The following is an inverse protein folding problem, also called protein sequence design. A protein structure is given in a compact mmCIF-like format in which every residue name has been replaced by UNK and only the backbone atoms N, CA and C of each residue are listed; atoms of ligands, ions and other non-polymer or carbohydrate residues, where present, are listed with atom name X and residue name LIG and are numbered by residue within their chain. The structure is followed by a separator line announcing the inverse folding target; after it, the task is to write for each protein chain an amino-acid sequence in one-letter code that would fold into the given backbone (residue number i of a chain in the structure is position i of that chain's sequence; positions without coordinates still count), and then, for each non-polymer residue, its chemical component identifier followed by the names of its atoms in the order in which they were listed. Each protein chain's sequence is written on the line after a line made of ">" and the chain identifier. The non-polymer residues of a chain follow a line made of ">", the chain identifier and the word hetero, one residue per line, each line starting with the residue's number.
data_IF_622156243342
#
_entry.id   IF_622156243342
#
_cell.length_a   1.000
_cell.length_b   1.000
_cell.length_c   1.000
_cell.angle_alpha   90.00
_cell.angle_beta   90.00
_cell.angle_gamma   90.00
#
_symmetry.space_group_name_H-M   'P 1'
#
loop_
_entity.id
_entity.type
_entity.pdbx_description
1 polymer ?
#
# COMPACT_ATOMS: atom_id res chain seq x y z
N UNK A 1 -46.88 23.82 41.52
CA UNK A 1 -47.81 24.25 39.78
C UNK A 1 -46.36 25.12 39.75
N UNK A 2 -46.26 25.62 38.23
CA UNK A 2 -45.00 26.35 37.35
C UNK A 2 -45.89 27.17 36.75
N UNK A 3 -45.26 27.99 36.68
CA UNK A 3 -46.03 28.85 35.09
C UNK A 3 -44.77 28.67 33.95
N UNK A 4 -45.25 28.92 32.61
CA UNK A 4 -44.26 28.07 31.33
C UNK A 4 -42.89 28.97 31.61
N UNK A 5 -42.58 30.23 32.70
CA UNK A 5 -41.52 30.67 32.33
C UNK A 5 -40.79 30.00 33.37
N UNK A 6 -40.83 29.95 34.74
CA UNK A 6 -40.43 28.91 35.68
C UNK A 6 -40.06 27.71 34.95
N UNK A 7 -40.91 26.73 34.51
CA UNK A 7 -40.67 25.68 34.07
C UNK A 7 -39.58 25.71 33.06
N UNK A 8 -39.38 26.65 31.82
CA UNK A 8 -38.50 27.03 30.75
C UNK A 8 -36.68 26.93 31.44
N UNK A 9 -37.21 27.67 32.58
CA UNK A 9 -35.46 28.24 33.40
C UNK A 9 -35.35 27.16 34.28
N UNK A 10 -36.22 25.92 34.87
CA UNK A 10 -35.87 24.65 35.51
C UNK A 10 -35.34 23.69 34.58
N UNK A 11 -35.77 23.30 33.46
CA UNK A 11 -35.44 22.92 32.56
C UNK A 11 -33.98 23.29 31.84
N UNK A 12 -33.75 24.35 31.15
CA UNK A 12 -33.19 25.02 30.13
C UNK A 12 -33.13 25.56 28.90
N UNK A 13 -34.91 24.79 29.05
CA UNK A 13 -35.22 25.84 27.58
C UNK A 13 -36.27 26.28 26.98
N UNK A 14 -36.44 27.03 25.69
CA UNK A 14 -36.78 28.02 25.56
C UNK A 14 -38.55 27.56 25.86
N UNK A 15 -39.20 28.92 25.97
CA UNK A 15 -40.86 29.56 26.41
C UNK A 15 -41.48 28.97 24.96
N UNK A 16 -40.86 28.90 23.97
CA UNK A 16 -41.43 28.31 22.61
C UNK A 16 -41.21 27.50 22.62
N UNK A 17 -40.24 26.64 22.78
CA UNK A 17 -39.73 24.96 22.87
C UNK A 17 -40.77 24.13 23.86
N UNK A 18 -41.03 24.69 25.09
CA UNK A 18 -42.37 24.14 26.10
C UNK A 18 -44.00 24.45 25.45
N UNK A 19 -43.87 25.71 24.80
CA UNK A 19 -45.32 26.04 24.10
C UNK A 19 -45.29 24.54 22.64
N UNK A 20 -44.12 24.46 22.01
CA UNK A 20 -44.18 23.29 21.16
C UNK A 20 -44.34 22.21 21.41
N UNK A 21 -44.05 21.80 22.39
CA UNK A 21 -44.00 20.32 23.26
C UNK A 21 -45.72 20.32 23.99
N UNK A 22 -46.37 21.15 24.60
CA UNK A 22 -47.89 21.52 24.61
C UNK A 22 -48.37 21.43 23.37
N UNK A 23 -47.98 21.80 21.60
CA UNK A 23 -48.61 22.02 20.71
C UNK A 23 -48.83 20.68 20.65
N UNK A 24 -47.62 19.55 20.59
CA UNK A 24 -47.53 18.39 20.00
C UNK A 24 -47.94 17.22 21.34
N UNK A 25 -48.42 17.70 22.20
CA UNK A 25 -49.34 17.39 23.37
C UNK A 25 -48.52 16.39 24.84
N UNK A 26 -47.12 16.24 24.24
CA UNK A 26 -46.50 15.67 25.08
C UNK A 26 -46.71 16.73 26.93
N UNK A 27 -47.23 17.39 27.21
CA UNK A 27 -47.42 18.25 28.59
C UNK A 27 -49.01 18.94 28.07
N UNK A 28 -49.30 19.10 29.04
CA UNK A 28 -51.41 19.98 29.36
C UNK A 28 -50.81 21.05 30.50
N UNK A 29 -50.65 22.58 30.49
CA UNK A 29 -51.26 23.44 30.90
C UNK A 29 -52.45 23.36 30.96
N UNK A 30 -52.74 23.88 32.55
CA UNK A 30 -54.33 24.09 33.28
C UNK A 30 -54.68 25.09 33.50
N UNK A 31 -55.43 25.75 32.68
CA UNK A 31 -55.76 26.99 32.80
C UNK A 31 -56.43 27.40 34.15
N UNK A 32 -56.21 28.48 35.25
CA UNK A 32 -56.20 28.78 36.18
C UNK A 32 -57.23 29.94 35.86
N UNK A 33 -57.76 30.08 37.30
CA UNK A 33 -58.86 30.98 37.23
C UNK A 33 -58.64 32.46 36.47
N UNK A 34 -57.24 32.88 36.65
CA UNK A 34 -56.44 34.53 36.46
C UNK A 34 -55.92 34.46 34.87
N UNK A 35 -56.28 32.98 34.31
CA UNK A 35 -56.18 33.25 32.54
C UNK A 35 -54.92 32.74 32.15
N UNK A 36 -53.54 32.79 33.35
CA UNK A 36 -52.55 31.93 32.66
C UNK A 36 -52.74 29.68 32.96
N UNK A 37 -51.67 29.55 32.62
CA UNK A 37 -51.49 28.42 32.52
C UNK A 37 -50.43 27.78 33.45
N UNK A 38 -51.23 26.73 34.23
CA UNK A 38 -49.95 26.19 35.12
C UNK A 38 -49.71 24.41 35.02
N UNK A 39 -48.37 24.51 35.30
CA UNK A 39 -48.16 23.16 34.77
C UNK A 39 -47.77 22.04 36.05
N UNK A 40 -47.87 21.30 36.14
CA UNK A 40 -48.29 20.14 37.40
C UNK A 40 -46.03 20.13 37.70
N UNK A 41 -45.80 19.39 38.51
CA UNK A 41 -44.86 18.46 38.80
C UNK A 41 -44.70 17.34 38.05
N UNK A 42 -45.87 16.57 37.85
CA UNK A 42 -45.68 15.77 36.82
C UNK A 42 -45.19 15.93 35.24
N UNK A 43 -45.58 17.06 35.16
CA UNK A 43 -45.03 17.59 33.78
C UNK A 43 -43.67 17.60 33.63
N UNK A 44 -43.16 18.82 34.68
CA UNK A 44 -41.84 18.85 34.69
C UNK A 44 -41.12 17.76 34.84
N UNK A 45 -41.43 16.37 35.54
CA UNK A 45 -40.90 15.12 36.05
C UNK A 45 -41.05 14.30 34.26
N UNK A 46 -41.90 14.44 33.86
CA UNK A 46 -42.72 14.33 32.67
C UNK A 46 -41.40 14.51 30.97
N UNK A 47 -41.13 15.72 31.57
CA UNK A 47 -40.12 16.81 30.72
C UNK A 47 -39.07 16.13 30.64
N UNK A 48 -38.25 16.00 32.00
CA UNK A 48 -36.81 15.80 32.62
C UNK A 48 -36.74 14.02 31.82
N UNK A 49 -37.91 13.24 31.83
CA UNK A 49 -37.75 12.08 31.27
C UNK A 49 -37.43 12.17 29.78
N UNK A 50 -38.39 13.30 29.03
CA UNK A 50 -37.88 13.42 27.39
C UNK A 50 -36.85 14.20 26.63
N UNK A 51 -36.07 14.98 28.12
CA UNK A 51 -34.78 15.26 27.62
C UNK A 51 -33.52 14.09 27.70
N UNK A 52 -33.80 13.55 28.44
CA UNK A 52 -32.76 11.90 28.72
C UNK A 52 -33.65 11.02 27.87
N UNK A 53 -34.57 11.01 27.11
CA UNK A 53 -34.46 10.33 26.40
C UNK A 53 -33.84 10.87 24.68
N UNK A 54 -34.78 11.98 24.62
CA UNK A 54 -33.84 12.82 23.52
C UNK A 54 -32.21 13.00 23.51
N UNK A 55 -31.32 12.88 24.91
CA UNK A 55 -30.01 12.34 24.62
C UNK A 55 -29.25 11.07 24.32
N UNK A 56 -30.58 9.84 24.12
CA UNK A 56 -30.33 8.60 23.16
C UNK A 56 -30.14 8.83 22.12
N UNK A 57 -30.68 9.91 21.31
CA UNK A 57 -31.08 10.36 19.50
C UNK A 57 -32.65 10.04 19.22
N UNK A 58 -33.27 9.65 20.54
CA UNK A 58 -34.26 9.67 19.74
C UNK A 58 -35.48 11.24 19.65
N UNK A 59 -36.11 11.00 18.38
CA UNK A 59 -36.65 12.10 18.22
C UNK A 59 -38.16 12.64 19.27
N UNK A 60 -38.55 13.39 19.39
CA UNK A 60 -39.98 13.63 20.20
C UNK A 60 -41.19 13.01 19.69
N UNK A 61 -41.26 12.69 18.56
CA UNK A 61 -42.28 11.22 18.33
C UNK A 61 -42.10 10.28 18.88
N UNK A 62 -41.16 9.60 19.18
CA UNK A 62 -40.84 8.32 19.56
C UNK A 62 -40.76 8.21 20.87
N UNK A 63 -40.22 9.69 21.65
CA UNK A 63 -40.14 10.16 23.17
C UNK A 63 -41.84 10.12 23.38
N UNK A 64 -42.54 10.30 22.56
CA UNK A 64 -43.88 10.74 22.98
C UNK A 64 -44.60 9.14 22.93
N UNK A 65 -44.36 8.46 22.24
CA UNK A 65 -44.64 6.87 22.13
C UNK A 65 -43.97 6.19 23.25
N UNK A 66 -42.61 6.22 23.74
CA UNK A 66 -42.22 5.78 24.74
C UNK A 66 -42.74 6.07 26.02
N UNK A 67 -43.74 7.06 26.04
CA UNK A 67 -44.09 7.43 27.78
C UNK A 67 -45.79 7.06 27.35
N UNK A 68 -46.08 6.67 26.63
CA UNK A 68 -48.09 6.34 26.23
C UNK A 68 -47.75 5.18 26.15
N UNK A 69 -46.90 4.08 25.47
CA UNK A 69 -47.08 2.83 25.06
C UNK A 69 -45.43 1.74 25.86
N UNK A 70 -45.74 1.17 25.64
CA UNK A 70 -44.58 -0.33 26.22
C UNK A 70 -43.17 0.15 24.99
N UNK A 71 -42.06 0.44 25.48
CA UNK A 71 -41.04 1.05 24.29
C UNK A 71 -40.94 -0.48 23.38
N UNK A 72 -41.09 0.24 22.38
CA UNK A 72 -41.05 -0.67 21.15
C UNK A 72 -39.26 -1.08 20.78
N UNK A 73 -39.18 -2.29 21.03
CA UNK A 73 -37.88 -2.90 21.28
C UNK A 73 -37.50 -3.01 19.64
N UNK A 74 -38.00 -3.03 19.44
CA UNK A 74 -37.45 -3.09 17.38
C UNK A 74 -37.04 -1.72 16.94
N UNK A 75 -37.71 -0.70 17.19
CA UNK A 75 -37.03 0.39 16.75
C UNK A 75 -35.99 1.02 17.97
N UNK A 76 -36.10 0.47 19.28
CA UNK A 76 -34.52 0.61 20.10
C UNK A 76 -33.42 0.17 18.96
N UNK A 77 -34.01 -1.08 18.89
CA UNK A 77 -32.76 -1.97 18.27
C UNK A 77 -32.21 -0.93 17.01
N UNK A 78 -33.19 -0.67 15.91
CA UNK A 78 -33.02 0.02 14.69
C UNK A 78 -31.81 1.25 15.11
N UNK A 79 -31.98 1.70 16.28
CA UNK A 79 -31.72 3.37 16.79
C UNK A 79 -30.07 3.02 17.32
N UNK A 80 -30.62 1.76 18.07
CA UNK A 80 -28.93 1.30 18.72
C UNK A 80 -27.92 1.32 17.68
N UNK A 81 -28.40 0.56 16.42
CA UNK A 81 -27.80 0.33 15.27
C UNK A 81 -26.90 1.11 14.59
N UNK A 82 -27.59 2.11 13.98
CA UNK A 82 -27.20 3.49 13.78
C UNK A 82 -26.52 3.66 14.11
N UNK A 83 -27.18 4.05 16.05
CA UNK A 83 -25.66 4.94 16.44
C UNK A 83 -24.36 4.06 16.46
N UNK A 84 -24.46 3.25 16.34
CA UNK A 84 -23.12 2.19 16.57
C UNK A 84 -22.03 2.19 14.81
N UNK A 85 -23.05 2.17 13.75
CA UNK A 85 -22.31 2.53 12.28
C UNK A 85 -22.25 3.98 12.83
N UNK A 86 -22.64 4.85 12.99
CA UNK A 86 -21.86 6.19 13.74
C UNK A 86 -20.74 6.49 14.34
N UNK A 87 -20.85 5.63 15.23
CA UNK A 87 -19.78 5.37 16.29
C UNK A 87 -18.31 4.84 15.57
N UNK A 88 -18.67 4.33 14.27
CA UNK A 88 -17.24 3.33 13.64
C UNK A 88 -16.90 4.40 13.17
N UNK A 89 -17.94 5.01 12.44
CA UNK A 89 -17.35 6.26 11.32
C UNK A 89 -16.90 7.10 11.42
N UNK A 90 -17.10 7.65 12.58
CA UNK A 90 -16.49 8.85 13.35
C UNK A 90 -15.03 8.29 14.39
N UNK A 91 -15.04 7.34 14.63
CA UNK A 91 -14.03 6.45 14.88
C UNK A 91 -12.57 6.56 13.77
N UNK A 92 -13.44 6.14 12.49
CA UNK A 92 -12.70 5.78 11.44
C UNK A 92 -11.79 7.72 10.96
N UNK A 93 -12.73 8.51 10.99
CA UNK A 93 -12.50 9.65 10.96
C UNK A 93 -11.31 10.12 11.68
N UNK A 94 -11.51 9.78 13.04
CA UNK A 94 -10.50 10.53 14.54
C UNK A 94 -9.36 9.68 14.03
N UNK A 95 -9.51 8.11 13.77
CA UNK A 95 -7.90 7.60 13.64
C UNK A 95 -7.30 7.76 12.42
N UNK A 96 -7.76 8.67 11.02
CA UNK A 96 -7.36 9.23 10.34
C UNK A 96 -6.11 10.53 10.70
N UNK A 97 -6.96 11.34 11.11
CA UNK A 97 -6.81 12.63 11.88
C UNK A 97 -5.25 12.48 12.54
N UNK A 98 -5.43 11.21 13.75
CA UNK A 98 -4.65 10.92 14.59
C UNK A 98 -3.37 10.74 13.86
N UNK A 99 -3.54 10.22 12.54
CA UNK A 99 -2.82 9.13 11.45
C UNK A 99 -1.40 10.66 11.08
N UNK A 100 -2.69 11.20 10.28
CA UNK A 100 -1.97 12.06 9.81
C UNK A 100 -0.92 13.68 10.98
N UNK A 101 -1.62 13.52 12.16
CA UNK A 101 -0.83 14.30 12.90
C UNK A 101 0.46 13.56 13.56
N UNK A 102 0.30 12.09 13.06
CA UNK A 102 1.75 11.37 13.67
C UNK A 102 1.51 11.21 15.15
N UNK A 103 0.00 10.64 15.89
CA UNK A 103 -0.18 10.35 16.93
C UNK A 103 -0.42 8.97 16.78
N UNK A 104 -0.37 8.01 16.08
CA UNK A 104 -0.60 6.80 15.56
C UNK A 104 -0.54 6.47 14.32
N UNK A 105 0.09 5.22 14.24
CA UNK A 105 0.74 4.42 12.96
C UNK A 105 -0.51 4.48 11.69
N UNK A 106 0.02 4.63 10.30
CA UNK A 106 -0.69 5.34 9.32
C UNK A 106 -0.88 3.57 8.12
N UNK A 107 -0.22 2.84 8.66
CA UNK A 107 0.07 1.50 8.05
C UNK A 107 -1.26 1.45 7.19
N UNK A 108 -2.49 1.10 7.98
CA UNK A 108 -4.18 0.65 7.36
C UNK A 108 -4.41 2.43 6.56
N UNK A 109 -4.31 3.05 6.65
CA UNK A 109 -4.31 4.09 5.61
C UNK A 109 -4.20 4.30 4.27
N UNK A 110 -2.39 4.25 4.23
CA UNK A 110 -1.51 4.10 3.46
C UNK A 110 -1.36 2.81 2.58
N UNK A 111 -1.70 1.72 2.87
CA UNK A 111 -2.24 0.68 2.35
C UNK A 111 -4.20 0.64 1.14
N UNK A 112 -4.57 1.29 2.09
CA UNK A 112 -6.12 1.13 1.24
C UNK A 112 -5.95 2.58 0.23
N UNK A 113 -5.29 3.87 0.46
CA UNK A 113 -4.77 4.88 -0.40
C UNK A 113 -4.07 4.39 -1.41
N UNK A 114 -3.11 3.24 -1.49
CA UNK A 114 -2.39 3.00 -2.30
C UNK A 114 -3.50 1.93 -3.43
N UNK A 115 -4.09 0.99 -2.81
CA UNK A 115 -4.88 -0.02 -3.35
C UNK A 115 -6.01 1.14 -4.65
N UNK A 116 -6.49 2.29 -4.05
CA UNK A 116 -7.76 3.05 -3.99
C UNK A 116 -7.34 3.96 -5.73
N UNK A 117 -6.28 4.64 -5.16
CA UNK A 117 -5.33 6.05 -5.71
C UNK A 117 -3.88 5.92 -5.55
N UNK A 118 -3.13 4.84 -6.00
CA UNK A 118 -1.70 5.00 -5.85
C UNK A 118 -0.87 6.18 -6.56
N UNK A 119 -1.48 6.77 -7.75
CA UNK A 119 -0.92 7.73 -8.61
C UNK A 119 -0.79 9.29 -7.28
N UNK A 120 -2.10 9.14 -6.89
CA UNK A 120 -2.58 10.72 -6.29
C UNK A 120 -1.79 10.30 -4.81
N UNK A 121 -1.79 9.18 -4.17
CA UNK A 121 -0.92 8.85 -3.01
C UNK A 121 0.92 9.13 -3.21
N UNK A 122 1.27 8.43 -3.93
CA UNK A 122 2.64 8.58 -4.48
C UNK A 122 2.86 10.06 -4.36
N UNK A 123 2.19 11.05 -5.20
CA UNK A 123 2.19 12.58 -5.56
C UNK A 123 2.10 13.25 -3.84
N UNK A 124 1.16 12.74 -3.10
CA UNK A 124 0.72 13.23 -1.83
C UNK A 124 2.12 13.62 -1.17
N UNK A 125 2.75 11.91 -1.20
CA UNK A 125 3.48 11.89 0.04
C UNK A 125 5.25 12.98 -0.62
N UNK A 126 5.18 13.03 -1.60
CA UNK A 126 6.46 13.87 -2.66
C UNK A 126 5.83 15.31 -2.18
N UNK A 127 4.41 15.84 -2.09
CA UNK A 127 4.25 17.36 -1.46
C UNK A 127 4.32 17.18 0.13
N UNK A 128 4.36 16.32 0.67
CA UNK A 128 4.73 16.27 1.73
C UNK A 128 6.38 16.34 2.57
N UNK A 129 6.93 16.25 1.67
CA UNK A 129 8.74 16.39 1.38
C UNK A 129 9.20 15.67 1.10
N UNK A 130 8.78 14.01 1.12
CA UNK A 130 9.69 13.09 0.63
C UNK A 130 9.92 12.90 -0.81
N UNK A 131 11.53 12.78 -0.83
CA UNK A 131 11.89 12.46 -2.05
C UNK A 131 10.97 11.42 -3.27
N UNK A 132 10.65 11.08 -4.15
CA UNK A 132 10.20 9.99 -4.88
C UNK A 132 10.77 8.35 -4.41
N UNK A 133 12.33 8.29 -3.87
CA UNK A 133 12.84 7.36 -3.24
C UNK A 133 12.43 6.69 -1.83
N UNK A 134 11.96 8.28 -0.86
CA UNK A 134 11.67 7.62 0.43
C UNK A 134 9.84 7.21 0.02
N UNK A 135 9.00 8.44 -0.85
CA UNK A 135 7.91 7.63 -1.05
C UNK A 135 7.59 6.20 -1.65
N UNK A 136 8.55 5.80 -2.46
CA UNK A 136 8.28 4.42 -2.83
C UNK A 136 8.92 3.85 -1.33
N UNK A 137 9.71 3.88 -0.69
CA UNK A 137 10.39 3.36 0.20
C UNK A 137 8.79 2.98 1.63
N UNK A 138 8.27 3.97 1.63
CA UNK A 138 7.11 4.29 2.53
C UNK A 138 6.29 3.55 2.01
N UNK A 139 5.50 3.41 0.93
CA UNK A 139 4.85 2.61 0.05
C UNK A 139 5.29 1.09 0.12
N UNK A 140 6.08 0.86 -0.48
CA UNK A 140 6.63 -0.25 -0.46
C UNK A 140 7.10 -1.46 0.66
N UNK A 141 7.93 -0.74 1.77
CA UNK A 141 8.80 -1.65 2.74
C UNK A 141 8.49 -1.19 4.67
N UNK A 142 7.84 0.19 4.68
CA UNK A 142 8.05 0.50 6.28
C UNK A 142 6.43 0.71 6.72
N UNK A 143 5.47 1.09 5.52
CA UNK A 143 4.26 1.32 5.19
C UNK A 143 3.54 2.58 6.46
N UNK A 144 4.91 2.66 6.90
CA UNK A 144 4.15 3.91 8.57
C UNK A 144 5.26 5.06 8.54
N UNK A 145 4.65 6.25 8.03
CA UNK A 145 5.53 7.62 7.95
C UNK A 145 6.28 7.96 9.20
N UNK A 146 5.59 7.35 10.62
CA UNK A 146 6.07 7.99 11.63
C UNK A 146 7.62 7.21 12.23
N UNK A 147 8.03 6.14 11.75
CA UNK A 147 8.67 4.80 12.06
C UNK A 147 9.82 4.69 10.89
N UNK A 148 9.41 5.69 9.77
CA UNK A 148 10.27 5.39 8.16
C UNK A 148 11.42 5.39 8.56
N UNK A 149 12.45 6.37 9.20
CA UNK A 149 13.74 6.69 9.10
C UNK A 149 14.46 5.27 9.92
N UNK A 150 13.71 5.05 11.47
CA UNK A 150 14.57 4.00 11.91
C UNK A 150 14.87 2.56 11.18
N UNK A 151 13.23 2.16 10.45
CA UNK A 151 12.85 1.29 9.43
C UNK A 151 14.38 1.07 8.62
N UNK A 152 14.46 2.16 7.93
CA UNK A 152 14.85 2.23 7.16
C UNK A 152 16.24 2.35 7.30
N UNK A 153 16.69 2.20 8.35
CA UNK A 153 18.21 2.45 8.80
C UNK A 153 18.58 1.00 9.11
N UNK A 154 17.56 0.32 9.88
CA UNK A 154 17.83 -0.92 9.99
C UNK A 154 17.49 -1.85 8.82
N UNK A 155 16.80 -1.57 7.60
CA UNK A 155 16.50 -2.34 6.45
C UNK A 155 17.93 -2.31 6.11
N UNK A 156 18.67 -0.87 5.84
CA UNK A 156 19.78 -1.09 4.90
C UNK A 156 21.21 -1.62 5.67
N UNK A 157 21.00 -1.57 7.12
CA UNK A 157 22.15 -2.17 7.60
C UNK A 157 21.83 -3.69 7.47
N UNK A 158 20.86 -4.81 7.07
CA UNK A 158 21.04 -5.63 6.71
C UNK A 158 21.14 -5.77 5.32
N UNK A 159 20.75 -5.02 4.09
CA UNK A 159 21.05 -5.41 3.00
C UNK A 159 22.09 -4.92 2.35
N UNK A 160 22.69 -3.76 2.67
CA UNK A 160 24.11 -3.36 2.24
C UNK A 160 25.17 -4.12 2.60
N UNK A 161 24.88 -5.34 3.53
CA UNK A 161 25.88 -6.49 3.51
C UNK A 161 25.81 -7.44 2.56
N UNK A 162 24.85 -7.36 1.40
CA UNK A 162 24.59 -8.64 0.79
C UNK A 162 24.89 -7.98 -0.90
N UNK A 163 25.28 -9.10 -1.30
CA UNK A 163 25.81 -8.87 -2.95
C UNK A 163 24.35 -8.87 -3.41
N UNK A 164 22.99 -9.63 -3.26
CA UNK A 164 21.99 -9.66 -4.03
C UNK A 164 21.12 -9.17 -3.50
N UNK A 165 20.20 -8.04 -4.19
CA UNK A 165 18.91 -7.70 -2.98
C UNK A 165 17.36 -8.17 -3.10
N UNK A 166 17.66 -8.94 -4.00
CA UNK A 166 16.58 -10.17 -4.51
C UNK A 166 16.86 -11.58 -5.59
N UNK A 167 16.20 -12.54 -5.96
CA UNK A 167 16.73 -13.35 -6.53
C UNK A 167 17.26 -13.29 -7.78
N UNK A 168 18.46 -13.90 -7.91
CA UNK A 168 19.38 -13.60 -9.28
C UNK A 168 20.43 -14.68 -9.60
N UNK A 169 21.04 -14.78 -10.75
CA UNK A 169 22.26 -15.55 -10.93
C UNK A 169 22.70 -14.94 -12.28
N UNK A 170 23.62 -15.06 -12.47
CA UNK A 170 24.72 -15.09 -13.73
C UNK A 170 24.23 -16.00 -14.68
N UNK A 171 24.09 -17.20 -14.09
CA UNK A 171 23.61 -18.39 -15.65
C UNK A 171 22.13 -18.16 -15.80
N UNK A 172 20.77 -17.56 -15.31
CA UNK A 172 19.53 -17.36 -15.44
C UNK A 172 19.67 -15.62 -16.69
N UNK A 173 20.54 -14.80 -16.16
CA UNK A 173 20.77 -14.04 -16.93
C UNK A 173 21.41 -14.13 -18.55
N UNK A 174 22.77 -15.02 -18.69
CA UNK A 174 23.41 -15.78 -19.50
C UNK A 174 21.93 -16.69 -20.35
N UNK A 175 21.23 -17.48 -19.92
CA UNK A 175 20.62 -18.55 -20.48
C UNK A 175 19.44 -17.07 -21.12
N UNK A 176 18.98 -16.24 -20.29
CA UNK A 176 17.95 -15.26 -21.03
C UNK A 176 18.75 -14.52 -22.54
N UNK A 177 20.12 -13.79 -22.20
CA UNK A 177 20.83 -13.41 -23.25
C UNK A 177 20.97 -14.73 -24.50
N UNK A 178 21.24 -16.02 -24.06
CA UNK A 178 21.24 -16.85 -25.19
C UNK A 178 20.26 -16.74 -25.96
N UNK A 179 18.95 -16.64 -25.56
CA UNK A 179 18.12 -17.08 -26.42
C UNK A 179 17.56 -15.92 -26.88
N UNK A 180 17.88 -15.13 -27.13
CA UNK A 180 17.79 -13.66 -28.14
C UNK A 180 17.86 -14.32 -29.08
N UNK A 181 17.41 -13.73 -30.55
CA UNK A 181 17.19 -13.42 -32.24
C UNK A 181 18.21 -13.46 -32.28
N UNK A 182 19.16 -12.39 -31.84
CA UNK A 182 20.18 -11.87 -32.13
C UNK A 182 21.18 -10.96 -30.96
N UNK A 183 22.79 -11.45 -30.95
CA UNK A 183 23.36 -11.05 -29.78
C UNK A 183 23.60 -9.74 -30.11
N UNK A 184 23.34 -8.68 -28.65
CA UNK A 184 22.88 -7.34 -28.70
C UNK A 184 24.60 -6.85 -28.83
N UNK A 185 24.40 -5.35 -29.19
CA UNK A 185 25.48 -4.37 -29.22
C UNK A 185 25.47 -3.46 -28.00
N UNK A 186 24.52 -3.09 -27.82
CA UNK A 186 23.75 -2.35 -26.82
C UNK A 186 22.65 -2.46 -25.83
N UNK A 187 22.54 -2.08 -24.67
CA UNK A 187 21.31 -2.56 -23.74
C UNK A 187 21.40 -1.72 -22.64
N UNK A 188 19.67 -0.96 -22.82
CA UNK A 188 19.39 -0.51 -21.80
C UNK A 188 18.59 -1.14 -21.02
N UNK A 189 19.32 -1.29 -19.34
CA UNK A 189 18.90 -2.14 -18.03
C UNK A 189 18.24 -1.54 -17.62
N UNK A 190 16.88 -1.41 -16.67
CA UNK A 190 15.82 -0.44 -15.90
C UNK A 190 16.26 -0.89 -14.73
N UNK A 191 16.50 -0.48 -13.58
CA UNK A 191 16.53 -0.53 -12.02
C UNK A 191 17.83 -1.55 -12.17
N UNK A 192 19.19 -1.14 -12.43
CA UNK A 192 20.04 -1.75 -12.07
C UNK A 192 20.29 -2.41 -10.57
N UNK A 193 20.29 -1.37 -9.89
CA UNK A 193 20.58 -1.66 -8.53
C UNK A 193 22.50 -1.75 -8.43
N UNK A 194 22.64 -2.90 -7.44
CA UNK A 194 24.21 -3.17 -7.26
C UNK A 194 24.52 -3.56 -8.78
N UNK A 195 23.90 -3.61 -9.72
CA UNK A 195 24.16 -4.33 -11.39
C UNK A 195 24.94 -6.06 -11.34
N UNK A 196 23.85 -6.58 -10.57
CA UNK A 196 24.37 -7.96 -10.65
C UNK A 196 23.96 -8.40 -12.16
N UNK A 197 23.20 -8.10 -12.75
CA UNK A 197 22.78 -8.64 -14.11
C UNK A 197 23.25 -7.58 -15.08
N UNK A 198 24.51 -6.40 -14.92
CA UNK A 198 24.49 -5.67 -15.14
C UNK A 198 26.35 -5.89 -15.77
N UNK A 199 26.57 -6.28 -14.75
CA UNK A 199 28.37 -7.21 -14.64
C UNK A 199 28.02 -8.47 -15.53
N UNK A 200 26.93 -8.83 -15.43
CA UNK A 200 26.86 -10.20 -16.50
C UNK A 200 27.19 -9.84 -18.57
N UNK A 201 25.86 -9.14 -18.00
CA UNK A 201 25.33 -8.48 -19.51
C UNK A 201 26.44 -7.41 -20.03
N UNK A 202 27.52 -6.62 -19.52
CA UNK A 202 28.53 -5.90 -19.66
C UNK A 202 29.79 -6.61 -20.21
N UNK A 203 29.65 -8.31 -19.90
CA UNK A 203 30.80 -8.92 -21.23
C UNK A 203 30.31 -9.00 -22.25
N UNK A 204 29.30 -8.55 -22.92
CA UNK A 204 28.87 -8.80 -24.38
C UNK A 204 28.44 -7.58 -25.01
N UNK A 205 27.96 -6.92 -24.04
CA UNK A 205 27.23 -5.39 -24.80
C UNK A 205 27.89 -4.46 -24.06
N UNK A 206 28.11 -3.44 -24.59
CA UNK A 206 27.65 -1.98 -23.77
C UNK A 206 26.54 -1.89 -23.39
N UNK A 207 26.39 -1.46 -21.60
CA UNK A 207 25.04 -1.20 -21.13
C UNK A 207 25.33 0.05 -20.32
N UNK A 208 23.79 0.28 -20.69
CA UNK A 208 23.43 1.77 -20.17
C UNK A 208 22.59 1.72 -18.92
N UNK A 209 23.43 1.46 -17.54
CA UNK A 209 22.55 0.80 -16.83
C UNK A 209 21.30 2.44 -15.75
N UNK A 210 20.42 1.65 -15.68
CA UNK A 210 19.86 2.82 -14.91
C UNK A 210 19.14 2.56 -13.46
N UNK A 211 19.48 3.41 -12.43
CA UNK A 211 19.02 3.54 -11.23
C UNK A 211 18.40 4.56 -10.97
N UNK A 212 17.47 5.00 -9.47
CA UNK A 212 17.03 6.04 -8.77
C UNK A 212 18.01 6.26 -7.98
N UNK A 213 19.28 5.43 -7.03
CA UNK A 213 19.88 5.29 -6.13
C UNK A 213 21.22 5.80 -6.68
N UNK A 214 21.98 6.33 -6.87
CA UNK A 214 23.27 7.01 -6.91
C UNK A 214 24.51 6.51 -6.21
N UNK A 215 24.07 6.07 -4.71
CA UNK A 215 25.34 4.89 -4.20
C UNK A 215 25.36 3.93 -4.97
N UNK A 216 24.34 3.42 -5.16
CA UNK A 216 24.44 1.86 -6.27
C UNK A 216 24.84 1.73 -7.35
N UNK A 217 24.74 2.86 -7.77
CA UNK A 217 25.52 3.62 -9.40
C UNK A 217 26.75 3.50 -8.82
N UNK A 218 27.21 4.20 -7.92
CA UNK A 218 28.47 4.52 -7.35
C UNK A 218 29.42 2.95 -7.03
N UNK A 219 28.58 2.09 -6.56
CA UNK A 219 28.59 0.80 -6.13
C UNK A 219 29.58 -0.24 -7.42
N UNK A 220 28.40 0.30 -8.23
CA UNK A 220 28.45 -0.09 -9.54
C UNK A 220 29.61 -0.28 -10.25
N UNK A 221 29.36 0.85 -10.28
CA UNK A 221 31.04 1.36 -11.30
C UNK A 221 32.67 1.11 -10.73
N UNK A 222 32.47 1.06 -8.79
CA UNK A 222 33.75 0.80 -8.10
C UNK A 222 33.86 -0.89 -8.60
N UNK A 223 32.26 -1.70 -8.40
CA UNK A 223 32.45 -3.28 -9.22
C UNK A 223 32.81 -3.45 -9.99
N UNK A 224 32.80 -2.11 -11.29
CA UNK A 224 32.88 -2.62 -12.43
C UNK A 224 34.71 -2.59 -13.43
N UNK A 225 35.01 -1.31 -12.10
CA UNK A 225 36.51 -1.09 -12.36
C UNK A 225 36.99 -2.08 -11.72
N UNK A 226 37.09 -2.95 -10.88
CA UNK A 226 37.73 -4.08 -10.81
C UNK A 226 37.85 -5.18 -10.85
N UNK A 227 36.70 -5.19 -11.95
CA UNK A 227 36.44 -6.08 -13.02
C UNK A 227 36.98 -5.78 -14.37
N UNK A 228 37.58 -4.75 -14.40
CA UNK A 228 37.97 -4.37 -15.88
C UNK A 228 36.88 -4.32 -16.88
N UNK A 229 35.23 -3.87 -16.70
CA UNK A 229 34.37 -3.63 -17.29
C UNK A 229 33.69 -2.10 -17.50
N UNK A 230 33.94 -1.34 -16.65
CA UNK A 230 34.10 -0.36 -16.69
C UNK A 230 33.75 0.94 -18.23
N UNK A 231 34.84 0.17 -19.41
CA UNK A 231 34.59 0.64 -20.60
C UNK A 231 32.98 0.05 -21.71
N UNK A 232 32.56 -0.71 -20.60
CA UNK A 232 30.96 -1.61 -20.93
C UNK A 232 29.77 -0.69 -20.53
N UNK A 233 29.81 0.25 -19.43
CA UNK A 233 29.23 0.30 -18.51
C UNK A 233 29.00 1.96 -18.24
N UNK A 234 27.52 2.33 -18.57
CA UNK A 234 27.23 4.15 -18.23
C UNK A 234 26.06 3.75 -17.04
N UNK A 235 26.67 4.82 -16.66
CA UNK A 235 25.71 4.67 -15.32
C UNK A 235 24.61 5.71 -16.07
N UNK A 236 23.17 6.14 -15.35
CA UNK A 236 22.17 7.06 -15.32
C UNK A 236 21.30 7.02 -14.16
N UNK A 237 21.44 7.78 -13.36
CA UNK A 237 20.48 8.57 -12.19
C UNK A 237 19.66 8.50 -12.49
N UNK A 238 18.29 8.19 -12.77
CA UNK A 238 17.16 8.44 -13.53
C UNK A 238 15.70 7.71 -12.60
N UNK A 239 14.66 8.11 -12.89
CA UNK A 239 13.63 7.01 -12.03
C UNK A 239 12.91 6.65 -13.10
N UNK A 240 12.40 5.58 -13.12
CA UNK A 240 11.83 4.35 -14.00
C UNK A 240 10.81 4.61 -14.63
N UNK A 241 10.04 5.49 -13.92
CA UNK A 241 8.90 6.50 -14.23
C UNK A 241 9.19 7.61 -15.57
N UNK A 242 10.18 7.89 -15.32
CA UNK A 242 10.70 9.36 -16.26
C UNK A 242 11.95 9.18 -16.66
N UNK A 243 12.44 8.02 -17.53
CA UNK A 243 13.60 7.63 -18.45
C UNK A 243 14.00 9.09 -18.94
N UNK A 244 15.03 9.47 -19.26
CA UNK A 244 15.55 10.59 -19.85
C UNK A 244 16.05 10.10 -21.27
N UNK A 245 15.47 8.98 -22.23
CA UNK A 245 15.52 8.16 -22.91
C UNK A 245 14.50 8.74 -24.55
N UNK A 246 14.98 8.97 -25.44
CA UNK A 246 13.64 9.15 -26.72
C UNK A 246 13.18 7.57 -27.16
N UNK A 247 12.12 7.96 -27.83
CA UNK A 247 10.89 7.00 -28.10
C UNK A 247 11.93 6.06 -29.71
N UNK A 248 12.01 4.78 -29.51
CA UNK A 248 12.48 3.76 -30.54
C UNK A 248 14.24 4.39 -30.44
N UNK A 249 14.84 4.44 -29.47
CA UNK A 249 16.30 4.38 -29.55
C UNK A 249 16.83 3.32 -29.31
N UNK A 250 15.85 2.11 -28.12
CA UNK A 250 16.77 0.75 -27.68
C UNK A 250 16.34 -0.03 -28.55
N UNK A 251 17.20 -1.14 -28.83
CA UNK A 251 17.26 -2.31 -29.58
C UNK A 251 16.65 -3.65 -28.43
N UNK A 252 17.21 -3.43 -27.04
CA UNK A 252 17.24 -4.06 -26.05
C UNK A 252 16.92 -3.87 -24.61
N UNK A 253 16.12 -3.93 -24.01
CA UNK A 253 15.82 -3.27 -22.99
C UNK A 253 15.93 -4.96 -21.76
N UNK A 254 16.48 -4.27 -20.76
CA UNK A 254 16.61 -5.33 -19.64
C UNK A 254 16.29 -5.13 -18.49
N UNK A 255 15.34 -5.60 -17.72
CA UNK A 255 14.99 -5.22 -16.28
C UNK A 255 14.44 -6.41 -14.97
N UNK A 256 15.35 -6.88 -14.57
CA UNK A 256 15.14 -8.05 -13.46
C UNK A 256 14.95 -7.62 -12.24
N UNK A 257 13.79 -8.12 -11.95
CA UNK A 257 13.29 -7.65 -10.11
C UNK A 257 13.26 -6.34 -10.17
N UNK A 258 12.57 -5.47 -10.96
CA UNK A 258 12.26 -4.24 -10.63
C UNK A 258 10.96 -3.61 -11.30
N UNK A 259 10.41 -4.43 -12.43
CA UNK A 259 9.46 -3.92 -12.87
C UNK A 259 8.06 -4.03 -12.30
N UNK A 260 8.12 -4.59 -11.42
CA UNK A 260 6.90 -4.65 -10.07
C UNK A 260 6.99 -2.79 -9.46
N UNK A 261 7.39 -2.43 -9.18
CA UNK A 261 7.85 -0.96 -8.67
C UNK A 261 6.93 -0.19 -9.31
N UNK A 262 6.39 -0.09 -10.80
CA UNK A 262 5.39 0.83 -11.79
C UNK A 262 4.36 -0.18 -11.85
N UNK A 263 4.30 -0.91 -11.17
CA UNK A 263 3.17 -2.94 -11.81
C UNK A 263 3.61 -2.84 -12.85
N UNK A 264 3.74 -4.11 -12.96
CA UNK A 264 4.17 -4.63 -14.41
C UNK A 264 3.46 -4.43 -15.85
N UNK A 265 2.57 -4.02 -15.58
CA UNK A 265 1.64 -4.12 -16.79
C UNK A 265 2.05 -2.35 -17.23
N UNK A 266 2.15 -1.78 -16.63
CA UNK A 266 2.44 -0.15 -16.45
C UNK A 266 4.09 -0.13 -17.04
N UNK A 267 4.93 -1.30 -16.46
CA UNK A 267 6.27 -0.98 -16.89
C UNK A 267 6.16 -1.68 -18.62
N UNK A 268 5.34 -2.49 -18.85
CA UNK A 268 4.97 -2.93 -20.35
C UNK A 268 4.44 -1.90 -21.32
N UNK A 269 3.81 -0.89 -20.96
CA UNK A 269 3.14 0.38 -21.60
C UNK A 269 4.15 1.32 -21.74
N UNK A 270 4.75 1.66 -20.77
CA UNK A 270 5.96 2.66 -20.38
C UNK A 270 6.77 2.52 -21.01
N UNK A 271 7.25 1.46 -21.19
CA UNK A 271 8.83 1.06 -21.80
C UNK A 271 8.76 0.12 -23.25
N UNK A 272 7.95 -0.08 -23.75
CA UNK A 272 7.21 -0.17 -25.24
C UNK A 272 7.91 1.27 -26.02
N UNK A 273 7.36 2.13 -25.93
CA UNK A 273 7.93 3.40 -26.88
C UNK A 273 9.32 3.71 -26.89
N UNK A 274 10.26 3.09 -25.67
CA UNK A 274 11.55 3.41 -26.21
C UNK A 274 12.31 2.32 -27.27
N UNK A 275 11.35 0.89 -27.04
CA UNK A 275 11.93 -0.15 -28.18
C UNK A 275 11.69 0.05 -29.80
N UNK A 276 12.80 0.04 -30.19
CA UNK A 276 12.79 0.11 -31.60
C UNK A 276 11.44 -1.10 -32.67
N UNK A 277 11.12 -0.86 -33.35
CA UNK A 277 10.05 -2.10 -34.27
C UNK A 277 11.00 -3.53 -34.12
N UNK A 278 10.38 -4.52 -33.58
CA UNK A 278 11.21 -5.55 -32.91
C UNK A 278 12.04 -5.61 -32.11
N UNK A 279 12.15 -4.33 -31.27
CA UNK A 279 13.45 -4.42 -30.45
C UNK A 279 12.79 -5.19 -29.16
N UNK A 280 13.08 -5.65 -28.18
CA UNK A 280 12.85 -6.69 -27.31
C UNK A 280 13.28 -5.98 -25.95
N UNK A 281 12.51 -6.63 -25.12
CA UNK A 281 11.94 -6.20 -23.74
C UNK A 281 12.74 -7.91 -22.86
N UNK A 282 13.51 -8.03 -22.27
CA UNK A 282 13.46 -8.90 -20.72
C UNK A 282 13.34 -8.31 -19.47
N UNK A 283 12.27 -9.17 -19.36
CA UNK A 283 11.63 -8.82 -17.79
C UNK A 283 11.94 -10.13 -17.16
N UNK A 284 12.40 -10.24 -15.45
CA UNK A 284 11.82 -10.79 -14.45
C UNK A 284 10.95 -10.53 -13.23
N UNK A 285 9.91 -11.30 -13.10
CA UNK A 285 8.79 -10.85 -12.00
C UNK A 285 8.54 -11.87 -11.07
N UNK A 286 7.99 -12.05 -10.04
CA UNK A 286 7.51 -12.57 -8.92
C UNK A 286 6.33 -13.40 -9.26
N UNK A 287 5.41 -14.86 -9.80
CA UNK A 287 5.06 -14.82 -9.83
C UNK A 287 3.91 -16.49 -9.18
N UNK A 288 2.87 -16.47 -9.09
CA UNK A 288 2.70 -17.84 -8.81
C UNK A 288 2.95 -19.12 -9.23
N UNK A 289 3.18 -20.13 -9.01
CA UNK A 289 3.74 -21.12 -9.45
C UNK A 289 2.87 -22.59 -9.04
N UNK A 290 1.94 -21.85 -8.52
CA UNK A 290 0.75 -23.06 -8.29
C UNK A 290 -0.56 -22.54 -8.33
N UNK A 291 -1.37 -23.04 -9.16
CA UNK A 291 -3.01 -22.47 -9.26
C UNK A 291 -3.96 -22.34 -7.65
N UNK A 292 -3.46 -23.21 -6.64
CA UNK A 292 -3.95 -23.21 -5.46
C UNK A 292 -2.83 -22.88 -4.47
N UNK A 293 -2.45 -21.56 -4.62
CA UNK A 293 -1.55 -21.06 -3.21
C UNK A 293 -2.25 -21.22 -1.58
N UNK A 294 -1.15 -21.58 -1.05
CA UNK A 294 -2.08 -21.37 0.87
C UNK A 294 -2.03 -20.48 0.81
N UNK A 295 -3.32 -20.50 2.23
CA UNK A 295 -3.74 -19.41 2.95
C UNK A 295 -3.30 -17.64 3.45
N UNK A 296 -1.55 -18.82 3.77
CA UNK A 296 -0.73 -17.70 4.70
C UNK A 296 -0.08 -17.12 3.50
N UNK A 297 0.51 -18.15 2.24
CA UNK A 297 1.48 -17.28 1.30
C UNK A 297 0.68 -16.67 0.53
N UNK A 298 -0.42 -16.27 0.39
CA UNK A 298 -1.68 -15.25 0.02
C UNK A 298 -1.73 -14.27 0.55
N UNK A 299 -2.25 -14.44 2.11
CA UNK A 299 -2.07 -13.43 2.95
C UNK A 299 -1.01 -12.40 2.58
N UNK A 300 0.47 -12.88 2.84
CA UNK A 300 1.87 -12.68 2.98
C UNK A 300 1.95 -11.67 1.74
N UNK A 301 2.00 -12.15 0.65
CA UNK A 301 1.82 -11.67 -0.98
C UNK A 301 1.21 -10.38 -1.66
N UNK A 302 0.15 -10.96 -1.01
CA UNK A 302 -0.97 -9.60 -1.00
C UNK A 302 -0.79 -8.58 -0.56
N UNK A 303 -0.01 -8.31 0.43
CA UNK A 303 0.80 -7.63 1.83
C UNK A 303 1.57 -6.70 0.76
N UNK A 304 2.55 -7.56 0.11
CA UNK A 304 4.02 -7.05 0.05
C UNK A 304 3.83 -6.85 -1.31
N UNK A 305 3.13 -7.34 -2.46
CA UNK A 305 3.05 -7.28 -3.95
C UNK A 305 1.82 -7.85 -4.31
N UNK A 306 0.91 -6.53 -4.19
CA UNK A 306 -0.67 -6.62 -4.52
C UNK A 306 -0.88 -7.44 -6.01
N UNK A 307 -0.18 -7.01 -6.90
CA UNK A 307 -0.48 -7.13 -8.59
C UNK A 307 0.49 -8.75 -8.80
N UNK A 308 1.40 -9.72 -7.44
CA UNK A 308 1.55 -10.63 -8.10
C UNK A 308 0.65 -11.32 -8.90
N UNK A 309 1.33 -11.83 -9.93
CA UNK A 309 -0.09 -12.47 -10.99
C UNK A 309 0.42 -14.15 -11.20
N UNK A 310 -0.09 -15.02 -12.14
CA UNK A 310 0.38 -16.22 -12.71
C UNK A 310 1.31 -15.84 -14.03
N UNK A 311 1.96 -16.73 -14.51
CA UNK A 311 2.64 -16.74 -15.44
C UNK A 311 1.89 -16.28 -16.85
N UNK A 312 0.17 -16.81 -16.85
CA UNK A 312 -0.45 -16.60 -18.14
C UNK A 312 -1.05 -14.83 -18.27
N UNK A 313 -1.16 -14.55 -16.80
CA UNK A 313 -1.61 -13.72 -16.63
C UNK A 313 -0.61 -12.48 -17.21
N UNK A 314 1.02 -12.53 -17.16
CA UNK A 314 1.75 -11.40 -17.87
C UNK A 314 1.93 -11.84 -18.65
N UNK A 315 1.72 -12.93 -19.85
CA UNK A 315 1.78 -13.23 -21.08
C UNK A 315 0.83 -12.58 -21.37
N UNK A 316 -0.79 -12.40 -20.80
CA UNK A 316 -1.52 -11.68 -21.52
C UNK A 316 -1.45 -10.70 -21.17
N UNK A 317 -1.39 -9.51 -20.21
CA UNK A 317 -0.67 -8.48 -19.61
C UNK A 317 0.57 -7.53 -21.09
N UNK A 318 1.41 -8.76 -21.17
CA UNK A 318 2.31 -8.57 -22.45
C UNK A 318 1.97 -8.16 -24.03
N UNK A 319 0.72 -9.43 -24.37
CA UNK A 319 0.53 -9.50 -25.45
C UNK A 319 -0.75 -8.28 -25.87
N UNK A 320 -1.36 -7.68 -24.62
CA UNK A 320 -2.22 -6.35 -24.50
C UNK A 320 -1.80 -5.01 -24.68
N UNK A 321 -0.17 -5.08 -23.88
CA UNK A 321 0.63 -3.87 -24.58
C UNK A 321 1.32 -4.38 -25.95
N UNK A 322 1.19 -5.41 -26.80
CA UNK A 322 1.21 -4.79 -27.86
C UNK A 322 3.01 -5.86 -28.23
N UNK A 323 2.94 -6.68 -27.40
CA UNK A 323 4.29 -7.43 -27.74
C UNK A 323 4.23 -9.08 -28.06
N UNK A 324 5.14 -9.52 -28.48
CA UNK A 324 5.21 -11.09 -29.04
C UNK A 324 6.10 -11.56 -27.43
N UNK A 325 5.58 -12.71 -27.00
CA UNK A 325 6.04 -13.26 -26.46
C UNK A 325 6.98 -14.28 -27.17
N UNK A 326 8.21 -14.37 -26.98
CA UNK A 326 9.16 -15.10 -27.43
C UNK A 326 9.74 -16.44 -26.48
N UNK A 327 9.80 -16.15 -25.22
CA UNK A 327 9.67 -16.78 -24.65
C UNK A 327 10.12 -16.59 -23.29
N UNK A 328 9.39 -18.13 -22.18
CA UNK A 328 9.65 -17.39 -20.84
C UNK A 328 9.54 -18.95 -19.77
N UNK A 329 10.78 -18.79 -18.60
CA UNK A 329 11.38 -20.10 -17.84
C UNK A 329 11.21 -19.35 -16.72
N UNK A 330 11.22 -20.30 -15.41
CA UNK A 330 11.45 -19.93 -14.15
C UNK A 330 12.91 -19.96 -14.09
N UNK A 331 13.79 -18.58 -13.15
CA UNK A 331 14.98 -18.51 -12.62
C UNK A 331 15.57 -20.09 -12.03
N UNK A 332 16.61 -20.08 -11.61
CA UNK A 332 17.22 -21.41 -11.37
C UNK A 332 17.26 -21.07 -9.87
N UNK A 333 16.78 -22.47 -8.82
CA UNK A 333 16.77 -22.55 -7.24
C UNK A 333 18.07 -21.51 -6.96
N UNK A 334 19.60 -21.58 -7.60
CA UNK A 334 20.51 -21.01 -7.45
C UNK A 334 20.07 -19.62 -7.59
N UNK A 335 19.46 -19.01 -7.77
CA UNK A 335 19.31 -17.59 -7.88
C UNK A 335 18.68 -17.20 -7.05
N UNK A 336 17.68 -18.48 -6.23
CA UNK A 336 17.03 -18.28 -4.91
C UNK A 336 18.30 -18.57 -3.56
N UNK A 337 19.09 -19.19 -3.79
CA UNK A 337 19.71 -19.38 -3.02
C UNK A 337 21.08 -18.14 -2.70
N UNK A 338 21.44 -17.90 -3.88
CA UNK A 338 22.12 -16.69 -3.91
C UNK A 338 21.49 -15.12 -3.09
N UNK A 339 20.25 -14.98 -2.71
CA UNK A 339 19.58 -14.16 -1.84
C UNK A 339 18.96 -14.34 -0.81
N UNK A 340 18.59 -15.57 -0.77
CA UNK A 340 17.51 -15.96 0.51
C UNK A 340 18.63 -17.13 1.61
N UNK A 341 19.83 -17.55 1.13
CA UNK A 341 20.88 -18.13 2.19
C UNK A 341 21.41 -17.28 2.92
N UNK A 342 22.13 -16.23 2.64
CA UNK A 342 22.94 -14.97 3.00
C UNK A 342 21.95 -14.00 3.21
N UNK A 343 20.46 -13.66 3.21
CA UNK A 343 19.93 -13.00 3.97
C UNK A 343 19.39 -13.49 5.36
N UNK A 344 19.43 -15.12 5.25
CA UNK A 344 18.70 -15.84 6.29
C UNK A 344 20.16 -15.53 7.31
N UNK A 345 21.81 -15.96 7.05
CA UNK A 345 22.40 -15.40 7.70
C UNK A 345 22.95 -14.57 8.28
N UNK A 346 22.50 -13.13 7.47
CA UNK A 346 22.67 -11.73 8.18
C UNK A 346 21.51 -11.81 9.02
N UNK A 347 20.20 -12.00 8.81
CA UNK A 347 19.23 -12.05 9.53
C UNK A 347 19.48 -12.21 11.04
N UNK A 348 19.96 -13.72 10.86
CA UNK A 348 20.27 -14.41 12.34
C UNK A 348 21.21 -13.60 13.03
N UNK A 349 22.60 -12.86 12.24
CA UNK A 349 24.03 -12.65 12.45
C UNK A 349 23.44 -11.24 13.64
N UNK A 350 22.17 -10.30 13.06
CA UNK A 350 21.78 -9.22 13.97
C UNK A 350 20.54 -9.56 14.90
N UNK A 351 19.93 -10.30 14.78
CA UNK A 351 18.93 -10.81 15.69
C UNK A 351 19.50 -10.39 17.34
N UNK A 352 20.68 -10.74 17.72
CA UNK A 352 21.15 -10.33 19.12
C UNK A 352 21.74 -8.43 19.30
N UNK A 353 21.75 -8.09 18.36
CA UNK A 353 21.90 -6.69 18.46
C UNK A 353 20.71 -5.13 18.14
N UNK A 354 19.70 -6.33 17.42
CA UNK A 354 18.53 -5.76 17.09
C UNK A 354 17.09 -5.58 17.11
N UNK A 355 17.06 -6.72 18.39
CA UNK A 355 15.76 -7.56 19.43
C UNK A 355 14.33 -6.40 18.67
N UNK A 356 14.45 -5.35 19.09
CA UNK A 356 13.30 -4.60 19.13
C UNK A 356 12.61 -3.95 17.45
N UNK A 357 14.19 -4.39 16.50
CA UNK A 357 14.12 -3.98 15.06
C UNK A 357 12.81 -4.85 14.23
N UNK A 358 11.73 -3.88 13.93
CA UNK A 358 10.21 -4.56 13.08
C UNK A 358 11.00 -4.66 11.56
N UNK A 359 12.10 -3.93 11.02
CA UNK A 359 12.39 -4.27 9.88
C UNK A 359 13.04 -5.54 9.91
N UNK A 360 13.74 -6.33 11.17
CA UNK A 360 14.25 -7.47 10.88
C UNK A 360 13.12 -8.53 11.29
N UNK A 361 12.08 -8.18 12.08
CA UNK A 361 11.08 -8.70 11.96
C UNK A 361 10.29 -9.63 10.68
N UNK A 362 9.67 -7.99 9.95
CA UNK A 362 9.58 -8.19 8.73
C UNK A 362 9.95 -9.22 7.63
N UNK A 363 11.24 -9.21 7.55
CA UNK A 363 12.31 -9.83 6.95
C UNK A 363 12.02 -11.28 7.26
N UNK A 364 11.81 -11.62 8.97
CA UNK A 364 12.47 -12.69 9.32
C UNK A 364 11.11 -13.65 8.88
N UNK A 365 9.44 -12.69 8.56
CA UNK A 365 8.29 -13.72 8.32
C UNK A 365 8.76 -14.07 7.09
N UNK A 366 9.04 -12.50 5.92
CA UNK A 366 9.43 -13.15 4.84
C UNK A 366 10.35 -14.38 4.62
N UNK A 367 11.52 -14.79 5.49
CA UNK A 367 12.62 -16.03 5.18
C UNK A 367 11.72 -17.23 5.65
N UNK A 368 10.82 -16.75 6.72
CA UNK A 368 9.82 -18.00 7.50
C UNK A 368 8.52 -18.71 6.34
N UNK A 369 8.31 -17.92 5.36
CA UNK A 369 7.07 -17.57 4.05
C UNK A 369 7.89 -18.67 3.41
N UNK A 370 8.96 -18.21 2.81
CA UNK A 370 9.76 -18.75 1.65
C UNK A 370 10.51 -20.30 1.59
N UNK A 371 10.74 -20.35 3.42
CA UNK A 371 11.26 -21.89 3.29
C UNK A 371 10.38 -22.59 3.68
N UNK A 372 9.10 -22.26 4.06
CA UNK A 372 8.20 -23.17 4.15
C UNK A 372 7.54 -23.45 2.74
N UNK A 373 7.37 -22.56 1.92
CA UNK A 373 6.16 -22.42 0.68
C UNK A 373 6.64 -21.81 -0.44
N UNK A 374 8.43 -21.94 -0.34
CA UNK A 374 8.89 -21.46 -1.86
C UNK A 374 8.57 -22.34 -2.56
N UNK A 375 8.10 -23.51 -2.91
CA UNK A 375 7.63 -23.53 -4.33
C UNK A 375 6.27 -23.01 -4.50
N UNK A 376 5.21 -22.21 -3.95
CA UNK A 376 4.26 -21.70 -4.08
C UNK A 376 4.57 -20.88 -5.02
N UNK A 377 5.69 -20.13 -5.11
CA UNK A 377 5.67 -19.09 -5.95
C UNK A 377 7.38 -18.97 -6.62
N UNK A 378 7.30 -18.52 -7.61
CA UNK A 378 8.31 -18.44 -8.74
C UNK A 378 8.91 -17.10 -9.43
N UNK A 379 10.09 -16.53 -9.53
CA UNK A 379 10.45 -15.64 -10.71
C UNK A 379 10.75 -16.34 -11.92
N UNK A 380 9.79 -15.46 -12.64
CA UNK A 380 9.62 -15.93 -14.09
C UNK A 380 10.17 -14.66 -15.05
N UNK A 381 11.35 -15.16 -15.70
CA UNK A 381 12.03 -14.90 -16.94
C UNK A 381 10.77 -14.80 -17.99
N UNK A 382 10.92 -13.21 -18.63
CA UNK A 382 10.06 -13.39 -20.25
C UNK A 382 11.26 -12.78 -21.12
N UNK A 383 10.98 -13.22 -22.35
CA UNK A 383 11.67 -12.05 -23.19
C UNK A 383 10.30 -12.03 -24.82
N UNK A 384 10.46 -10.61 -24.48
CA UNK A 384 9.50 -9.82 -25.25
C UNK A 384 9.95 -9.15 -26.25
N UNK A 385 9.20 -9.68 -27.22
CA UNK A 385 9.29 -8.47 -28.43
C UNK A 385 8.31 -7.45 -29.01
N UNK A 386 8.70 -6.19 -29.24
CA UNK A 386 7.80 -5.27 -30.01
C UNK A 386 6.99 -5.73 -31.14
N UNK A 387 5.81 -5.54 -31.14
CA UNK A 387 5.61 -6.32 -32.45
C UNK A 387 4.81 -4.68 -33.43
#
# INVERSE_FOLDING_TARGET
>A
MYRISELAEMLGLSRTTLLYYEKIELIKGQRLSNGYRAYSDADLQRLRLIQQLQSGGLTLKECKACLEAKVDRQLMLERLKQLDEEIEQKQKSRQLLAALLGETPLTDWHESLDEVAPDAHLKWLMTQGFSEKEALHLRWLSKDMNTHDDYMTDFFRVYEALEFWGPGSEQDTLKALSLLPTQPDEILEIGCGQGIATRTLAKHAHVTAVDNDEPSLQRLQGKAQALGLSDNITTVCASMTELPFADGTSNLIWAEGSAYIMGVENAFKAWRPLLKYGGILVVSDLVWNTDTPSEDTVAFWQKEYPDMGSVEKRIAQAKAAGYRVLETFPISQQAWDNYYVPLNERVQSLKAEMPSSQALKDIQVELDIVKRRGNEVAYQMYILQKD
#
